data_IF_652485240051
#
_entry.id   IF_652485240051
#
_cell.length_a   1.000
_cell.length_b   1.000
_cell.length_c   1.000
_cell.angle_alpha   90.00
_cell.angle_beta   90.00
_cell.angle_gamma   90.00
#
_symmetry.space_group_name_H-M   'P 1'
#
loop_
_entity.id
_entity.type
_entity.pdbx_description
1 polymer ?
#
# COMPACT_ATOMS: atom_id res chain seq x y z
N UNK A 1 -27.70 -74.67 -38.49
CA UNK A 1 -28.30 -73.78 -37.74
C UNK A 1 -27.35 -72.43 -38.48
N UNK A 2 -28.77 -71.44 -39.16
CA UNK A 2 -29.39 -71.16 -38.55
C UNK A 2 -30.04 -70.81 -37.85
N UNK A 3 -29.87 -68.95 -36.82
CA UNK A 3 -30.05 -68.07 -38.09
C UNK A 3 -30.33 -66.76 -37.16
N UNK A 4 -29.71 -65.65 -38.11
CA UNK A 4 -29.91 -64.26 -37.47
C UNK A 4 -31.95 -63.79 -37.61
N UNK A 5 -32.49 -62.72 -36.98
CA UNK A 5 -32.65 -61.50 -36.96
C UNK A 5 -32.63 -60.63 -35.61
N UNK A 6 -32.51 -59.57 -35.75
CA UNK A 6 -32.71 -58.02 -35.56
C UNK A 6 -34.09 -58.19 -34.48
N UNK A 7 -33.69 -57.25 -33.35
CA UNK A 7 -34.54 -55.96 -32.87
C UNK A 7 -33.66 -55.09 -31.97
N UNK A 8 -34.62 -53.99 -32.15
CA UNK A 8 -33.76 -52.13 -31.99
C UNK A 8 -34.82 -51.58 -30.85
N UNK A 9 -33.85 -51.14 -30.19
CA UNK A 9 -33.82 -49.62 -28.56
C UNK A 9 -32.67 -48.91 -28.75
N UNK A 10 -32.45 -47.78 -28.26
CA UNK A 10 -33.75 -46.51 -28.67
C UNK A 10 -32.88 -45.37 -28.61
N UNK A 11 -33.98 -44.32 -28.79
CA UNK A 11 -33.13 -43.12 -29.11
C UNK A 11 -32.62 -42.08 -27.83
N UNK A 12 -31.40 -42.02 -27.75
CA UNK A 12 -30.85 -40.96 -26.70
C UNK A 12 -31.22 -39.53 -27.32
N UNK A 13 -31.33 -38.96 -26.51
CA UNK A 13 -31.25 -37.46 -27.27
C UNK A 13 -30.35 -36.78 -26.24
N UNK A 14 -29.09 -36.57 -26.51
CA UNK A 14 -28.48 -35.55 -26.47
C UNK A 14 -28.79 -34.79 -25.85
N UNK A 15 -28.51 -33.99 -24.73
CA UNK A 15 -28.92 -32.37 -24.49
C UNK A 15 -27.69 -31.22 -24.77
N UNK A 16 -28.07 -30.21 -25.37
CA UNK A 16 -26.71 -29.64 -25.78
C UNK A 16 -26.57 -28.74 -24.40
N UNK A 17 -24.79 -29.11 -24.24
CA UNK A 17 -24.23 -28.43 -23.32
C UNK A 17 -24.14 -26.83 -23.16
N UNK A 18 -24.61 -26.39 -22.54
CA UNK A 18 -24.55 -24.74 -22.31
C UNK A 18 -22.86 -24.36 -22.03
N UNK A 19 -22.23 -23.73 -22.99
CA UNK A 19 -20.90 -23.45 -23.21
C UNK A 19 -21.21 -21.98 -22.51
N UNK A 20 -20.92 -21.62 -21.32
CA UNK A 20 -20.91 -20.56 -20.24
C UNK A 20 -19.26 -20.10 -20.33
N UNK A 21 -18.75 -20.42 -21.31
CA UNK A 21 -17.49 -20.14 -21.48
C UNK A 21 -16.85 -18.55 -21.06
N UNK A 22 -17.57 -17.45 -19.84
CA UNK A 22 -16.91 -16.65 -19.91
C UNK A 22 -15.49 -16.36 -19.36
N UNK A 23 -14.61 -16.04 -20.67
CA UNK A 23 -13.51 -15.72 -20.59
C UNK A 23 -13.53 -13.85 -20.38
N UNK A 24 -12.82 -13.57 -18.87
CA UNK A 24 -12.33 -12.25 -18.85
C UNK A 24 -11.77 -11.80 -20.15
N UNK A 25 -11.60 -10.64 -20.57
CA UNK A 25 -10.80 -10.38 -21.72
C UNK A 25 -9.56 -9.70 -20.71
N UNK A 26 -8.64 -10.50 -21.16
CA UNK A 26 -7.33 -9.32 -20.82
C UNK A 26 -6.71 -8.48 -21.06
N UNK A 27 -6.41 -6.80 -20.66
CA UNK A 27 -5.95 -6.09 -20.78
C UNK A 27 -7.34 -5.45 -21.44
N UNK A 28 -8.37 -4.64 -20.34
CA UNK A 28 -8.63 -2.97 -20.38
C UNK A 28 -7.73 -1.90 -19.36
N UNK A 29 -7.64 -1.30 -20.57
CA UNK A 29 -6.78 -0.14 -20.17
C UNK A 29 -7.64 1.04 -19.10
N UNK A 30 -7.39 0.87 -18.09
CA UNK A 30 -7.43 1.88 -16.66
C UNK A 30 -7.63 3.40 -16.86
N UNK A 31 -7.41 3.83 -18.17
CA UNK A 31 -6.85 5.54 -18.33
C UNK A 31 -8.06 5.97 -18.21
N UNK A 32 -9.04 6.40 -16.98
CA UNK A 32 -9.47 7.05 -16.46
C UNK A 32 -10.06 7.02 -15.21
N UNK A 33 -9.47 5.86 -14.81
CA UNK A 33 -9.76 4.94 -13.41
C UNK A 33 -8.49 5.00 -12.92
N UNK A 34 -8.41 6.20 -11.70
CA UNK A 34 -7.43 5.85 -10.60
C UNK A 34 -7.80 5.68 -9.22
N UNK A 35 -7.01 5.11 -8.59
CA UNK A 35 -7.05 4.52 -7.09
C UNK A 35 -7.82 5.36 -6.20
N UNK A 36 -9.19 4.97 -5.30
CA UNK A 36 -9.71 5.34 -4.63
C UNK A 36 -8.76 5.37 -3.32
N UNK A 37 -7.66 4.85 -2.96
CA UNK A 37 -7.05 4.58 -1.73
C UNK A 37 -5.94 5.37 -1.56
N UNK A 38 -6.18 6.39 -2.27
CA UNK A 38 -4.69 7.43 -2.59
C UNK A 38 -4.23 7.64 -1.34
N UNK A 39 -2.85 7.79 -0.86
CA UNK A 39 -2.24 8.07 0.73
C UNK A 39 -2.53 9.33 1.16
N UNK A 40 -2.06 10.74 -0.20
CA UNK A 40 -2.15 11.72 0.18
C UNK A 40 -2.94 12.51 1.33
N UNK A 41 -4.27 12.04 0.47
CA UNK A 41 -5.59 12.81 1.78
C UNK A 41 -5.96 12.38 3.00
N UNK A 42 -5.34 11.07 3.67
CA UNK A 42 -5.13 10.59 4.88
C UNK A 42 -3.70 10.66 5.75
N UNK A 43 -2.57 11.16 4.77
CA UNK A 43 -1.22 11.53 5.64
C UNK A 43 -1.29 12.72 5.59
N UNK A 44 -2.21 14.03 4.93
CA UNK A 44 -2.21 15.33 4.81
C UNK A 44 -3.45 15.83 5.41
N UNK A 45 -3.53 16.00 6.51
CA UNK A 45 -4.37 16.73 7.63
C UNK A 45 -5.41 17.88 7.07
N UNK A 46 -4.83 18.65 6.57
CA UNK A 46 -5.80 20.33 6.48
C UNK A 46 -6.23 20.01 5.01
N UNK A 47 -7.90 20.19 5.42
CA UNK A 47 -9.11 20.28 4.13
C UNK A 47 -9.01 21.55 3.40
N UNK A 48 -9.00 21.11 1.94
CA UNK A 48 -9.16 22.42 1.66
C UNK A 48 -9.90 23.67 1.82
N UNK A 49 -11.01 23.79 2.10
CA UNK A 49 -11.56 24.70 3.64
C UNK A 49 -10.37 25.60 4.87
N UNK A 50 -9.88 24.58 4.85
CA UNK A 50 -8.84 25.01 6.11
C UNK A 50 -7.59 25.72 5.57
N UNK A 51 -7.04 24.82 4.85
CA UNK A 51 -5.99 25.46 3.87
C UNK A 51 -6.59 26.92 2.87
N UNK A 52 -7.66 27.09 2.79
CA UNK A 52 -8.39 28.23 2.19
C UNK A 52 -8.05 29.51 3.48
N UNK A 53 -8.45 29.23 4.94
CA UNK A 53 -8.52 29.70 5.89
C UNK A 53 -7.49 30.10 5.79
N UNK A 54 -6.58 29.17 6.34
CA UNK A 54 -4.77 29.63 6.72
C UNK A 54 -4.14 30.40 5.77
N UNK A 55 -4.43 30.31 4.23
CA UNK A 55 -3.60 31.04 3.75
C UNK A 55 -4.36 32.86 3.14
N UNK A 56 -5.57 32.81 3.83
CA UNK A 56 -6.46 34.34 3.95
C UNK A 56 -5.80 34.36 5.07
N UNK A 57 -5.73 33.96 5.76
CA UNK A 57 -4.81 34.68 7.37
C UNK A 57 -3.46 35.06 7.05
N UNK A 58 -2.50 34.44 6.36
CA UNK A 58 -1.53 34.59 5.81
C UNK A 58 -1.37 35.50 4.81
N UNK A 59 -2.77 35.76 4.08
CA UNK A 59 -2.80 37.01 3.45
C UNK A 59 -2.47 36.99 1.74
N UNK A 60 -2.55 35.47 1.51
CA UNK A 60 -2.10 34.62 0.54
C UNK A 60 -3.09 34.08 -0.44
N UNK A 61 -3.56 33.71 -1.58
CA UNK A 61 -4.72 33.14 -1.99
C UNK A 61 -4.04 31.73 -2.96
N UNK A 62 -3.00 31.53 -2.78
CA UNK A 62 -2.76 29.69 -3.32
C UNK A 62 -1.55 29.75 -2.47
N UNK A 63 -0.87 27.88 -2.51
CA UNK A 63 -0.18 27.49 -1.77
C UNK A 63 1.49 27.83 -3.06
N UNK A 64 1.32 28.46 -4.24
CA UNK A 64 1.89 28.92 -4.91
C UNK A 64 2.45 30.37 -4.54
N UNK A 65 1.53 30.87 -4.38
CA UNK A 65 2.00 32.64 -3.68
C UNK A 65 2.47 32.21 -2.10
N UNK A 66 2.23 31.01 -1.33
CA UNK A 66 2.94 31.47 -0.24
C UNK A 66 4.34 30.69 -0.47
N UNK A 67 4.52 29.54 -1.16
CA UNK A 67 5.60 29.04 -1.62
C UNK A 67 6.38 30.33 -2.25
N UNK A 68 5.93 30.99 -3.56
CA UNK A 68 6.27 32.03 -4.14
C UNK A 68 7.13 32.73 -3.06
N UNK A 69 6.55 33.17 -1.61
CA UNK A 69 7.23 34.33 -0.67
C UNK A 69 8.07 33.49 -0.01
N UNK A 70 7.73 32.41 0.44
CA UNK A 70 9.03 31.40 1.25
C UNK A 70 9.87 31.09 1.14
N UNK A 71 10.07 30.29 0.09
CA UNK A 71 11.25 29.72 -0.91
C UNK A 71 12.04 30.27 -1.62
N UNK A 72 13.49 30.69 -2.19
CA UNK A 72 14.08 31.68 -2.53
C UNK A 72 14.05 30.71 -4.33
N UNK A 73 13.83 31.48 -5.71
CA UNK A 73 13.49 30.73 -6.66
C UNK A 73 14.54 30.71 -6.96
N UNK A 74 15.67 31.05 -7.24
CA UNK A 74 16.99 30.38 -7.09
C UNK A 74 17.65 28.49 -6.89
N UNK A 75 16.49 28.36 -5.53
CA UNK A 75 16.92 27.22 -5.12
C UNK A 75 15.97 26.03 -5.49
N UNK A 76 14.56 26.40 -5.90
CA UNK A 76 13.69 25.49 -6.85
C UNK A 76 14.03 24.92 -7.65
N UNK A 77 13.21 23.45 -7.79
CA UNK A 77 13.31 22.86 -8.68
C UNK A 77 12.23 23.26 -10.10
N UNK A 78 12.61 23.18 -10.74
CA UNK A 78 12.20 23.91 -12.68
C UNK A 78 11.18 23.11 -12.99
N UNK A 79 11.16 21.72 -12.41
CA UNK A 79 10.34 20.76 -13.56
C UNK A 79 9.77 19.75 -11.87
N UNK A 80 8.89 18.88 -12.22
CA UNK A 80 8.46 18.03 -11.22
C UNK A 80 9.06 16.73 -11.09
N UNK A 81 9.52 16.59 -9.20
CA UNK A 81 9.96 15.23 -9.11
C UNK A 81 9.74 14.22 -9.75
N UNK A 82 10.87 13.45 -10.91
CA UNK A 82 9.96 11.91 -11.11
C UNK A 82 10.72 10.73 -9.67
N UNK A 83 9.93 10.13 -9.64
CA UNK A 83 9.48 9.46 -8.96
C UNK A 83 9.81 7.92 -8.93
N UNK A 84 10.76 6.93 -9.21
CA UNK A 84 11.18 5.98 -9.47
C UNK A 84 10.55 4.58 -8.41
N UNK A 85 10.03 3.93 -9.35
CA UNK A 85 9.37 2.29 -8.49
C UNK A 85 7.93 2.32 -8.68
N UNK A 86 6.97 3.71 -9.21
CA UNK A 86 5.76 3.58 -9.41
C UNK A 86 5.63 3.88 -10.60
N UNK A 87 4.12 4.17 -10.84
CA UNK A 87 2.99 4.84 -12.09
C UNK A 87 3.51 6.64 -12.18
N UNK A 88 3.91 6.81 -13.53
CA UNK A 88 4.31 8.04 -13.85
C UNK A 88 3.00 9.49 -14.40
N UNK A 89 2.35 8.57 -14.32
CA UNK A 89 1.00 9.16 -14.70
C UNK A 89 -0.01 9.58 -13.94
N UNK A 90 -0.01 9.15 -12.31
CA UNK A 90 -1.03 9.10 -11.31
C UNK A 90 -0.13 9.23 -9.74
N UNK A 91 -0.91 8.95 -8.57
CA UNK A 91 -0.84 8.67 -7.76
C UNK A 91 -0.54 6.91 -7.16
N UNK A 92 -0.20 6.01 -6.58
CA UNK A 92 -0.15 5.04 -6.22
C UNK A 92 -1.01 4.11 -5.21
N UNK A 93 -1.67 3.52 -5.12
CA UNK A 93 -2.85 3.35 -4.19
C UNK A 93 -2.07 2.31 -3.02
N UNK A 94 -2.73 2.41 -1.53
CA UNK A 94 -2.02 2.15 -0.73
C UNK A 94 -1.93 0.16 -1.16
N UNK A 95 -2.63 -0.30 -1.42
CA UNK A 95 -2.99 -1.77 -1.59
C UNK A 95 -2.07 -2.03 -2.60
N UNK A 96 -1.64 -0.95 -3.73
CA UNK A 96 -0.79 -0.98 -4.78
C UNK A 96 0.58 -1.14 -4.12
N UNK A 97 0.89 -0.60 -3.28
CA UNK A 97 1.99 -0.07 -2.68
C UNK A 97 2.56 -1.40 -1.90
N UNK A 98 1.57 -1.78 -0.98
CA UNK A 98 2.02 -2.93 -0.03
C UNK A 98 1.95 -4.03 -1.01
N UNK A 99 1.05 -4.88 -2.54
CA UNK A 99 1.35 -5.58 -2.82
C UNK A 99 2.79 -5.23 -3.87
N UNK A 100 3.26 -4.28 -4.07
CA UNK A 100 4.62 -4.02 -5.04
C UNK A 100 5.73 -4.60 -3.69
N UNK A 101 5.37 -4.17 -2.32
CA UNK A 101 6.35 -4.02 -1.79
C UNK A 101 6.51 -5.97 -1.49
N UNK A 102 5.42 -6.28 -1.23
CA UNK A 102 5.30 -8.17 -1.09
C UNK A 102 6.14 -8.66 -1.92
N UNK A 103 6.09 -8.01 -3.26
CA UNK A 103 6.43 -8.58 -4.82
C UNK A 103 8.27 -8.57 -4.68
N UNK A 104 8.43 -7.46 -4.31
CA UNK A 104 10.39 -7.39 -3.48
C UNK A 104 10.53 -8.05 -2.32
N UNK A 105 9.87 -7.86 -1.52
CA UNK A 105 10.10 -8.49 -0.12
C UNK A 105 10.22 -10.39 -0.82
N UNK A 106 9.57 -10.89 -1.58
CA UNK A 106 9.09 -12.77 -2.10
C UNK A 106 11.09 -12.56 -2.87
N UNK A 107 11.71 -11.76 -3.15
CA UNK A 107 12.71 -12.37 -3.70
C UNK A 107 14.18 -12.52 -2.73
N UNK A 108 13.65 -12.37 -1.30
CA UNK A 108 14.84 -12.46 -0.37
C UNK A 108 14.70 -13.75 -0.16
N UNK A 109 15.74 -14.34 0.14
CA UNK A 109 16.28 -15.61 0.74
C UNK A 109 16.51 -15.84 2.42
N UNK A 110 15.93 -16.30 3.01
CA UNK A 110 15.52 -16.31 4.58
C UNK A 110 16.09 -17.75 5.20
N UNK A 111 17.43 -17.18 5.16
CA UNK A 111 18.05 -18.69 5.38
C UNK A 111 18.85 -18.63 6.82
N UNK A 112 19.04 -20.07 7.60
CA UNK A 112 19.50 -20.32 8.72
C UNK A 112 21.47 -19.70 8.63
N UNK A 113 21.15 -18.33 9.03
CA UNK A 113 22.15 -17.66 8.86
C UNK A 113 23.46 -17.62 10.18
N UNK A 114 23.94 -18.54 10.35
CA UNK A 114 25.12 -18.51 11.39
C UNK A 114 26.57 -17.81 11.33
N UNK A 115 26.85 -16.57 10.73
CA UNK A 115 27.75 -15.92 10.26
C UNK A 115 28.26 -15.13 11.41
N UNK A 116 27.56 -15.19 12.17
CA UNK A 116 27.62 -14.13 13.97
C UNK A 116 28.29 -12.67 13.65
N UNK A 117 29.41 -12.40 13.85
CA UNK A 117 29.67 -11.33 13.61
C UNK A 117 28.84 -9.88 14.25
N UNK A 118 28.29 -9.78 15.19
CA UNK A 118 27.33 -9.13 15.96
C UNK A 118 26.35 -9.49 15.98
N UNK A 119 25.46 -10.36 14.68
CA UNK A 119 24.12 -10.48 14.91
C UNK A 119 23.60 -12.20 14.73
N UNK A 120 22.74 -12.21 15.93
CA UNK A 120 22.34 -13.63 15.84
C UNK A 120 20.85 -13.57 15.95
N UNK A 121 20.58 -14.41 15.40
CA UNK A 121 18.99 -14.82 15.03
C UNK A 121 18.55 -15.08 16.65
N UNK A 122 16.65 -14.47 16.94
CA UNK A 122 16.44 -14.61 18.15
C UNK A 122 15.10 -14.90 17.82
N UNK A 123 14.11 -15.85 18.65
CA UNK A 123 12.50 -15.52 19.12
C UNK A 123 12.22 -14.20 19.36
N UNK A 124 11.93 -13.27 18.73
CA UNK A 124 10.99 -11.77 19.50
C UNK A 124 9.58 -12.67 19.81
N UNK A 125 9.71 -12.38 21.17
CA UNK A 125 8.20 -12.97 21.96
C UNK A 125 7.11 -12.03 21.21
N UNK A 126 5.97 -12.90 20.57
CA UNK A 126 5.19 -12.23 20.30
C UNK A 126 3.82 -11.21 20.76
N UNK A 127 3.89 -11.55 22.33
CA UNK A 127 3.60 -10.30 22.87
C UNK A 127 4.16 -9.07 22.86
N UNK A 128 5.50 -9.15 22.60
CA UNK A 128 6.44 -8.21 22.15
C UNK A 128 6.14 -7.24 21.16
N UNK A 129 6.46 -8.32 20.11
CA UNK A 129 5.54 -7.98 18.54
C UNK A 129 4.45 -6.85 18.78
N UNK A 130 3.35 -7.94 19.05
CA UNK A 130 2.07 -7.18 18.26
C UNK A 130 2.02 -5.92 19.53
N UNK A 131 2.18 -5.85 21.18
CA UNK A 131 2.04 -5.08 21.86
C UNK A 131 2.59 -3.60 22.19
N UNK A 132 3.96 -3.94 21.51
CA UNK A 132 5.20 -2.47 21.72
C UNK A 132 5.43 -2.13 20.48
N UNK A 133 6.11 -3.21 19.54
CA UNK A 133 6.52 -2.97 18.53
C UNK A 133 5.48 -2.45 16.94
N UNK A 134 4.40 -3.40 16.89
CA UNK A 134 3.57 -2.78 16.06
C UNK A 134 2.43 -2.00 16.58
N UNK A 135 2.74 -1.51 17.54
CA UNK A 135 1.51 -0.57 18.63
C UNK A 135 1.83 1.00 18.13
N UNK A 136 1.21 1.94 17.53
CA UNK A 136 1.65 3.61 17.83
C UNK A 136 2.20 3.70 18.79
N UNK A 137 1.16 3.67 20.25
CA UNK A 137 0.89 3.79 21.61
C UNK A 137 2.60 4.15 21.95
N UNK A 138 3.70 3.19 21.35
CA UNK A 138 4.76 3.11 22.02
C UNK A 138 5.78 3.42 20.99
N UNK A 139 6.15 3.63 19.62
CA UNK A 139 7.19 4.03 18.71
C UNK A 139 6.52 5.19 18.04
N UNK A 140 5.42 5.87 18.27
CA UNK A 140 4.75 7.33 17.60
C UNK A 140 5.40 8.70 18.46
N UNK A 141 6.22 8.17 19.77
CA UNK A 141 6.83 9.39 20.62
C UNK A 141 8.04 9.65 20.31
N UNK A 142 8.43 10.69 20.60
CA UNK A 142 9.53 11.46 20.79
C UNK A 142 10.74 10.95 22.37
N UNK A 143 11.62 11.84 22.41
CA UNK A 143 12.86 11.80 23.31
C UNK A 143 11.95 12.46 24.64
N UNK A 144 11.30 11.57 25.74
CA UNK A 144 10.98 12.08 27.11
C UNK A 144 11.75 13.32 27.91
N UNK A 145 11.54 14.40 26.49
CA UNK A 145 11.82 15.86 27.45
C UNK A 145 10.84 16.50 28.49
N UNK A 146 9.66 15.44 28.00
CA UNK A 146 8.63 15.97 29.49
C UNK A 146 8.59 14.10 30.30
N UNK A 147 8.81 14.84 31.30
CA UNK A 147 8.93 13.19 32.04
C UNK A 147 7.81 12.89 32.77
N UNK A 148 7.17 13.73 33.01
CA UNK A 148 5.82 13.06 34.12
C UNK A 148 4.45 12.77 33.11
N UNK A 149 4.88 13.11 31.42
CA UNK A 149 3.90 12.30 30.11
C UNK A 149 4.54 10.81 29.43
N UNK A 150 5.42 10.80 30.24
CA UNK A 150 6.68 9.66 29.78
C UNK A 150 6.96 8.54 30.90
N UNK A 151 6.30 8.89 31.89
CA UNK A 151 7.07 7.75 32.70
C UNK A 151 7.57 6.20 32.26
N UNK A 152 6.03 5.67 31.46
CA UNK A 152 6.30 4.44 31.06
C UNK A 152 7.61 3.90 30.28
N UNK A 153 7.94 4.90 29.39
CA UNK A 153 9.13 4.68 28.77
C UNK A 153 10.00 5.02 29.39
N UNK A 154 10.63 5.63 30.14
CA UNK A 154 11.44 5.71 30.81
C UNK A 154 11.75 4.71 31.87
N UNK A 155 10.87 4.13 32.70
CA UNK A 155 10.35 2.89 33.61
C UNK A 155 10.99 1.73 31.99
N UNK A 156 10.90 1.71 31.84
CA UNK A 156 11.13 0.72 30.34
C UNK A 156 12.84 1.15 29.93
N UNK A 157 13.51 1.88 30.59
CA UNK A 157 15.19 2.05 30.19
C UNK A 157 16.14 2.00 31.54
N UNK A 158 15.20 2.19 32.67
CA UNK A 158 15.66 1.86 33.65
C UNK A 158 16.31 0.23 34.28
#
# INVERSE_FOLDING_TARGET
>A
MKSTPAVASGRETALPAHQNGSSLPAGRETTGLHPSDTFSRRHIGPRETEIAEMLSLLGCKTLEEFTGQTVPQGIRLTEPMTIQGGPQDREMGEQECLTLLRTYASQNRVNKSYIGMGYYDTITPGVILRNIMENPGWYTQYTPYQAEIAQGRLEAML
#
